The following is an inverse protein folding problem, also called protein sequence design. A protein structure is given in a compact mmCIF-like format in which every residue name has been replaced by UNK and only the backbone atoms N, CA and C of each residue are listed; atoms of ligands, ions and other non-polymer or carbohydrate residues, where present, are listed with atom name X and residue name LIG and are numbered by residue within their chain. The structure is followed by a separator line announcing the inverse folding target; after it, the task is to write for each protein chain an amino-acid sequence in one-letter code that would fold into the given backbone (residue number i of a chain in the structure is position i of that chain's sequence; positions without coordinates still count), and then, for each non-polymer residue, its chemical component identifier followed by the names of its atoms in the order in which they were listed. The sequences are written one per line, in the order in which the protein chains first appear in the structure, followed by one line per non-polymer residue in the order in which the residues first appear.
data_IF_546646276320
#
_entry.id   IF_546646276320
#
_cell.length_a   1.000
_cell.length_b   1.000
_cell.length_c   1.000
_cell.angle_alpha   90.00
_cell.angle_beta   90.00
_cell.angle_gamma   90.00
#
_symmetry.space_group_name_H-M   'P 1'
#
loop_
_entity.id
_entity.type
_entity.pdbx_description
1 polymer ?
#
# COMPACT_ATOMS: atom_id res chain seq x y z
N UNK A 1 1.99 -15.34 11.47
CA UNK A 1 0.88 -14.96 11.36
C UNK A 1 1.41 -13.79 10.10
N UNK A 2 0.57 -14.44 9.02
CA UNK A 2 0.87 -14.48 7.45
C UNK A 2 -0.07 -13.69 6.59
N UNK A 3 0.73 -12.56 5.75
CA UNK A 3 0.00 -12.18 4.94
C UNK A 3 0.20 -12.40 3.58
N UNK A 4 -0.73 -12.59 2.70
CA UNK A 4 -1.06 -12.26 1.12
C UNK A 4 -1.04 -10.94 0.82
N UNK A 5 -0.05 -10.28 -0.24
CA UNK A 5 -0.30 -9.18 -1.03
C UNK A 5 -0.57 -9.31 -2.18
N UNK A 6 -1.59 -9.26 -2.58
CA UNK A 6 -1.88 -9.53 -4.41
C UNK A 6 -1.39 -7.86 -5.10
N UNK A 7 -0.30 -7.67 -6.23
CA UNK A 7 0.18 -6.67 -7.27
C UNK A 7 -0.89 -6.54 -7.73
N UNK A 8 -1.75 -5.60 -8.80
CA UNK A 8 -2.60 -5.00 -9.54
C UNK A 8 -1.87 -4.67 -10.43
N UNK A 9 -0.89 -4.91 -11.33
CA UNK A 9 -0.03 -4.18 -12.20
C UNK A 9 -0.92 -3.99 -13.54
N UNK A 10 -1.61 -4.57 -14.20
CA UNK A 10 -2.77 -4.36 -15.04
C UNK A 10 -4.55 -4.71 -15.01
N UNK A 11 -5.11 -3.65 -15.73
CA UNK A 11 -6.64 -3.70 -15.35
C UNK A 11 -7.09 -5.33 -16.00
N UNK A 12 -6.47 -6.08 -16.88
CA UNK A 12 -6.89 -7.12 -17.29
C UNK A 12 -7.05 -8.24 -16.28
N UNK A 13 -6.60 -8.21 -14.60
CA UNK A 13 -6.60 -9.10 -13.62
C UNK A 13 -7.92 -8.60 -12.67
N UNK A 14 -8.14 -7.43 -13.19
CA UNK A 14 -9.78 -6.98 -12.48
C UNK A 14 -10.58 -7.57 -13.79
N UNK A 15 -10.44 -7.55 -14.83
CA UNK A 15 -11.71 -8.21 -15.48
C UNK A 15 -11.67 -10.13 -16.02
N UNK A 16 -10.34 -10.53 -15.41
CA UNK A 16 -10.37 -12.09 -15.71
C UNK A 16 -10.64 -12.32 -13.49
N UNK A 17 -10.54 -11.62 -13.02
CA UNK A 17 -11.03 -11.84 -11.53
C UNK A 17 -9.99 -11.57 -10.98
N UNK A 18 -9.77 -11.37 -9.70
CA UNK A 18 -8.52 -11.00 -9.06
C UNK A 18 -8.15 -11.81 -7.81
N UNK A 19 -8.57 -13.13 -8.14
CA UNK A 19 -8.54 -14.31 -7.33
C UNK A 19 -9.04 -14.70 -6.10
N UNK A 20 -9.43 -13.39 -5.33
CA UNK A 20 -10.13 -13.47 -3.96
C UNK A 20 -11.47 -13.58 -4.15
N UNK A 21 -11.44 -14.78 -4.10
CA UNK A 21 -13.17 -14.83 -4.63
C UNK A 21 -13.33 -16.13 -3.78
N UNK A 22 -14.72 -16.62 -3.65
CA UNK A 22 -15.02 -18.06 -2.74
C UNK A 22 -14.47 -19.69 -3.76
N UNK A 23 -14.16 -19.70 -4.85
CA UNK A 23 -13.67 -20.47 -5.47
C UNK A 23 -12.27 -20.88 -4.89
N UNK A 24 -11.38 -19.80 -4.28
CA UNK A 24 -10.30 -19.96 -3.89
C UNK A 24 -10.14 -19.75 -2.52
N UNK A 25 -11.25 -20.65 -1.85
CA UNK A 25 -11.14 -19.98 -0.77
C UNK A 25 -10.01 -20.98 0.63
N UNK A 26 -9.61 -21.96 0.03
CA UNK A 26 -9.18 -22.96 0.27
C UNK A 26 -7.47 -22.52 0.78
N UNK A 27 -7.25 -21.47 -0.34
CA UNK A 27 -5.62 -20.91 -0.68
C UNK A 27 -5.74 -19.86 0.37
N UNK A 28 -7.02 -18.72 0.40
CA UNK A 28 -7.09 -17.94 1.42
C UNK A 28 -7.28 -17.82 2.24
N UNK A 29 -7.63 -18.66 3.16
CA UNK A 29 -8.15 -18.94 4.37
C UNK A 29 -6.60 -19.20 4.94
N UNK A 30 -5.18 -19.78 4.29
CA UNK A 30 -4.00 -20.08 5.06
C UNK A 30 -3.34 -18.72 5.53
N UNK A 31 -3.32 -17.75 4.87
CA UNK A 31 -3.42 -16.23 5.67
C UNK A 31 -4.33 -15.56 6.29
N UNK A 32 -3.64 -14.89 7.38
CA UNK A 32 -4.52 -13.96 8.71
C UNK A 32 -4.55 -13.05 7.94
N UNK A 33 -4.16 -12.17 7.02
CA UNK A 33 -4.06 -11.01 6.43
C UNK A 33 -4.12 -10.85 5.05
N UNK A 34 -5.18 -9.98 4.34
CA UNK A 34 -5.12 -10.18 2.93
C UNK A 34 -4.99 -8.51 2.70
N UNK A 35 -3.86 -8.13 1.88
CA UNK A 35 -3.79 -6.96 1.21
C UNK A 35 -3.91 -6.88 -0.77
N UNK A 36 -4.02 -5.21 -0.62
CA UNK A 36 -3.35 -5.45 -1.90
C UNK A 36 -2.69 -4.34 -2.94
N UNK A 37 -1.65 -3.90 -3.41
CA UNK A 37 -0.84 -3.33 -4.14
C UNK A 37 -1.39 -2.92 -5.56
N UNK A 38 -2.22 -1.77 -5.46
CA UNK A 38 -2.57 -1.24 -7.04
C UNK A 38 -1.70 -0.08 -7.29
N UNK A 39 -1.91 -0.45 -8.43
CA UNK A 39 -0.71 0.62 -9.69
C UNK A 39 -1.15 0.54 -11.04
N UNK A 40 -2.79 0.94 -10.94
CA UNK A 40 -3.12 1.40 -11.69
C UNK A 40 -4.43 2.33 -11.13
N UNK A 41 -5.14 3.41 -11.97
CA UNK A 41 -6.42 3.91 -11.42
C UNK A 41 -7.73 3.17 -11.01
N UNK A 42 -7.24 2.03 -12.16
CA UNK A 42 -8.61 1.34 -11.87
C UNK A 42 -8.02 0.23 -10.98
N UNK A 43 -7.42 -0.66 -10.82
CA UNK A 43 -7.00 -0.95 -9.74
C UNK A 43 -7.07 -0.69 -8.31
N UNK A 44 -6.65 0.79 -8.43
CA UNK A 44 -7.15 1.48 -7.29
C UNK A 44 -8.36 1.80 -6.57
N UNK A 45 -9.32 1.82 -7.61
CA UNK A 45 -10.92 2.00 -7.38
C UNK A 45 -11.59 0.57 -7.31
N UNK A 46 -10.47 -0.47 -7.70
CA UNK A 46 -11.03 -1.23 -7.32
C UNK A 46 -11.14 -2.23 -6.43
N UNK A 47 -9.81 -2.03 -5.88
CA UNK A 47 -9.68 -2.41 -4.09
C UNK A 47 -10.58 -1.32 -3.60
N UNK A 48 -10.51 -0.32 -3.39
CA UNK A 48 -11.56 0.38 -2.70
C UNK A 48 -12.92 0.36 -3.06
N UNK A 49 -13.66 -0.15 -3.24
CA UNK A 49 -15.04 -0.18 -3.73
C UNK A 49 -15.21 -1.94 -3.77
N UNK A 50 -14.17 -2.70 -4.56
CA UNK A 50 -15.16 -3.41 -4.92
C UNK A 50 -14.20 -5.45 -3.82
N UNK A 51 -12.91 -4.58 -3.34
CA UNK A 51 -12.25 -5.88 -2.79
C UNK A 51 -12.51 -5.43 -0.86
N UNK A 52 -12.84 -4.33 -0.80
CA UNK A 52 -12.61 -3.69 0.22
C UNK A 52 -14.29 -3.72 1.37
N UNK A 53 -15.12 -4.55 -0.12
CA UNK A 53 -16.75 -4.78 0.86
C UNK A 53 -16.57 -6.08 1.78
N UNK A 54 -17.45 -5.77 2.71
CA UNK A 54 -17.25 -6.59 3.91
C UNK A 54 -18.52 -8.18 3.23
N UNK A 55 -17.34 -8.63 2.44
CA UNK A 55 -17.61 -10.15 2.30
C UNK A 55 -16.48 -11.22 2.87
N UNK A 56 -16.67 -12.36 2.30
CA UNK A 56 -15.65 -13.36 2.72
C UNK A 56 -14.34 -12.84 1.79
N UNK A 57 -12.92 -12.83 2.21
CA UNK A 57 -11.57 -12.57 1.81
C UNK A 57 -11.86 -11.22 1.09
N UNK A 58 -12.50 -9.84 1.99
CA UNK A 58 -12.51 -8.79 1.40
C UNK A 58 -10.69 -8.26 1.87
N UNK A 59 -10.07 -7.18 1.53
CA UNK A 59 -9.31 -6.69 1.84
C UNK A 59 -9.23 -5.84 3.02
N UNK A 60 -7.90 -6.31 4.16
CA UNK A 60 -7.53 -5.73 5.24
C UNK A 60 -6.57 -4.32 4.50
N UNK A 61 -5.66 -4.16 4.31
CA UNK A 61 -4.67 -3.11 4.11
C UNK A 61 -4.98 -2.99 2.38
N UNK A 62 -4.75 -1.74 2.14
CA UNK A 62 -4.12 -1.05 0.62
C UNK A 62 -2.45 -0.65 0.96
N UNK A 63 -1.79 -1.43 -0.06
CA UNK A 63 -0.38 -0.92 0.23
C UNK A 63 -0.15 0.20 -1.24
N UNK A 64 0.75 1.22 -0.68
CA UNK A 64 0.65 2.63 -1.62
C UNK A 64 2.60 2.39 -1.72
N UNK A 65 3.32 2.14 -3.14
CA UNK A 65 4.70 2.35 -2.92
C UNK A 65 4.77 3.98 -3.38
N UNK A 66 4.65 4.89 -2.25
CA UNK A 66 5.17 6.49 -2.59
C UNK A 66 6.02 6.83 -2.94
N UNK A 67 7.58 5.53 -2.45
CA UNK A 67 9.03 6.60 -2.81
C UNK A 67 9.14 5.67 -4.43
N UNK A 68 8.71 5.10 -5.01
CA UNK A 68 8.86 4.45 -6.36
C UNK A 68 9.05 6.02 -7.59
N UNK A 69 7.58 6.79 -7.19
CA UNK A 69 7.73 7.90 -8.62
C UNK A 69 7.67 9.12 -7.45
N UNK A 70 7.68 10.41 -8.50
CA UNK A 70 7.42 11.83 -7.78
C UNK A 70 5.56 12.10 -7.79
N UNK A 71 4.96 10.96 -7.83
CA UNK A 71 3.68 11.36 -8.08
C UNK A 71 2.91 9.80 -7.59
N UNK A 72 1.93 9.71 -7.46
CA UNK A 72 0.94 8.13 -7.76
C UNK A 72 0.38 8.05 -8.92
N UNK A 73 0.59 7.04 -9.99
CA UNK A 73 0.23 7.16 -11.22
C UNK A 73 -1.20 7.63 -11.36
N UNK A 74 -1.77 7.48 -10.00
CA UNK A 74 -3.82 7.87 -10.23
C UNK A 74 -3.76 8.82 -8.85
N UNK A 75 -4.97 9.83 -9.09
CA UNK A 75 -5.43 10.64 -8.24
C UNK A 75 -6.27 9.91 -6.89
N UNK A 76 -6.07 10.02 -5.79
CA UNK A 76 -7.18 9.60 -4.38
C UNK A 76 -8.21 10.44 -4.76
N UNK A 77 -9.09 9.67 -5.23
CA UNK A 77 -10.50 9.85 -5.05
C UNK A 77 -10.58 9.87 -3.38
N UNK A 78 -11.45 11.20 -2.61
CA UNK A 78 -12.15 11.24 -1.61
C UNK A 78 -12.92 9.95 -1.22
N UNK A 79 -14.32 9.64 -2.25
CA UNK A 79 -15.20 8.97 -2.09
C UNK A 79 -14.65 7.53 -2.05
N UNK A 80 -13.47 7.20 -2.85
CA UNK A 80 -13.24 5.91 -2.96
C UNK A 80 -12.65 5.77 -1.64
N UNK A 81 -11.92 6.36 -1.26
CA UNK A 81 -10.95 5.83 0.34
C UNK A 81 -11.59 6.02 1.43
N UNK A 82 -12.93 7.38 1.51
CA UNK A 82 -14.28 6.78 2.28
C UNK A 82 -14.57 5.71 2.49
N UNK A 83 -14.68 5.34 1.18
CA UNK A 83 -15.74 3.73 1.29
C UNK A 83 -14.77 2.90 1.62
N UNK A 84 -13.56 2.58 1.23
CA UNK A 84 -12.65 1.52 1.87
C UNK A 84 -12.46 1.54 3.42
N UNK A 85 -12.21 3.30 3.95
CA UNK A 85 -11.97 3.28 5.87
C UNK A 85 -13.76 2.88 6.06
N UNK A 86 -14.74 2.99 5.70
CA UNK A 86 -16.21 2.66 6.28
C UNK A 86 -16.01 1.42 6.11
N UNK A 87 -15.08 0.66 5.68
CA UNK A 87 -15.46 -0.82 5.45
C UNK A 87 -13.60 -1.48 6.19
N UNK A 88 -13.59 -0.25 7.50
CA UNK A 88 -12.63 -0.79 8.21
C UNK A 88 -11.17 -1.32 7.55
N UNK A 89 -10.68 -0.81 6.21
CA UNK A 89 -9.66 -0.80 5.41
C UNK A 89 -8.81 -0.15 6.17
N UNK A 90 -7.31 -0.32 5.83
CA UNK A 90 -5.93 0.64 6.08
C UNK A 90 -5.60 0.81 5.26
N UNK A 91 -4.71 2.01 4.84
CA UNK A 91 -4.03 2.09 3.88
C UNK A 91 -2.54 2.13 4.18
N UNK A 92 -1.57 1.53 3.87
CA UNK A 92 -0.33 1.44 3.98
C UNK A 92 0.43 1.76 3.37
N UNK A 93 1.72 2.64 4.19
CA UNK A 93 3.38 3.63 3.56
C UNK A 93 3.47 2.79 4.01
N UNK A 94 4.71 2.20 2.66
CA UNK A 94 5.68 1.77 3.18
C UNK A 94 7.28 2.56 2.71
N UNK A 95 8.27 2.71 3.82
CA UNK A 95 9.18 3.74 4.00
C UNK A 95 10.59 3.06 3.21
N UNK A 96 10.11 1.57 2.90
CA UNK A 96 11.68 0.79 2.55
C UNK A 96 12.38 0.92 2.04
N UNK A 97 12.01 1.56 0.73
CA UNK A 97 12.47 2.14 -0.84
C UNK A 97 13.32 3.78 -0.59
N UNK A 98 12.59 4.49 0.48
CA UNK A 98 12.82 5.90 1.04
C UNK A 98 14.21 5.66 1.84
N UNK A 99 14.36 4.33 2.67
CA UNK A 99 15.66 4.39 3.33
C UNK A 99 16.48 2.95 3.17
N UNK A 100 16.51 2.41 2.17
CA UNK A 100 17.22 1.35 1.52
C UNK A 100 18.53 2.07 0.70
N UNK A 101 19.82 1.24 1.66
CA UNK A 101 20.56 1.84 1.53
C UNK A 101 21.61 1.21 0.80
N UNK A 102 21.34 0.06 0.27
CA UNK A 102 22.13 -1.11 -0.93
C UNK A 102 22.97 -0.05 -1.81
N UNK A 103 24.54 -0.40 -1.08
CA UNK A 103 25.67 0.12 -0.97
C UNK A 103 26.14 -0.03 -2.63
N UNK A 104 25.82 0.32 -3.82
CA UNK A 104 26.36 0.30 -5.39
C UNK A 104 24.96 0.33 -6.16
N UNK A 105 23.69 0.00 -5.95
CA UNK A 105 22.45 0.06 -6.82
C UNK A 105 22.00 1.61 -6.77
N UNK A 106 21.73 2.51 -5.59
CA UNK A 106 20.92 3.36 -5.69
C UNK A 106 22.00 4.97 -5.14
N UNK A 107 21.95 6.02 -5.73
CA UNK A 107 22.92 6.89 -5.62
C UNK A 107 21.90 7.62 -4.54
N UNK A 108 22.88 8.43 -4.17
CA UNK A 108 22.44 9.66 -2.60
C UNK A 108 21.88 10.33 -3.37
N UNK A 109 21.54 10.60 -4.94
CA UNK A 109 20.49 11.41 -5.38
C UNK A 109 19.11 10.76 -5.36
N UNK A 110 19.29 9.32 -5.96
CA UNK A 110 18.05 8.53 -6.13
C UNK A 110 17.16 8.45 -4.49
N UNK A 111 18.07 8.33 -3.14
CA UNK A 111 17.44 7.85 -2.11
C UNK A 111 16.58 9.51 -1.63
N UNK A 112 17.52 10.55 -1.77
CA UNK A 112 17.02 12.07 -1.63
C UNK A 112 15.74 12.87 -2.47
N UNK A 113 15.29 11.59 -3.42
CA UNK A 113 14.44 11.79 -4.26
C UNK A 113 13.09 10.63 -3.90
N UNK A 114 13.46 9.57 -3.55
CA UNK A 114 12.24 8.66 -2.88
C UNK A 114 12.13 8.84 -1.42
N UNK A 115 13.12 9.70 -0.64
CA UNK A 115 12.55 10.42 0.67
C UNK A 115 11.58 11.97 0.12
N UNK A 116 11.72 12.49 -0.39
CA UNK A 116 10.95 13.34 -1.28
C UNK A 116 9.67 12.79 -1.63
N UNK A 117 9.90 12.05 -2.31
CA UNK A 117 8.26 11.30 -3.03
C UNK A 117 7.66 10.71 -2.05
N UNK A 118 7.86 10.17 -1.50
CA UNK A 118 7.58 9.62 -0.18
C UNK A 118 6.52 10.58 1.04
N UNK A 119 7.13 11.90 1.53
CA UNK A 119 6.86 12.69 2.18
C UNK A 119 5.65 12.96 1.03
N UNK A 120 5.70 13.52 -0.09
CA UNK A 120 4.59 14.10 -0.78
C UNK A 120 3.51 13.08 -1.04
N UNK A 121 3.64 11.69 -1.07
CA UNK A 121 2.85 11.07 -1.46
C UNK A 121 1.97 10.92 -0.04
N UNK A 122 2.86 11.11 0.80
CA UNK A 122 1.62 10.71 2.60
C UNK A 122 1.32 11.35 2.97
N UNK A 123 1.68 12.64 2.90
CA UNK A 123 0.74 14.14 2.79
C UNK A 123 -0.19 14.06 2.21
N UNK A 124 -0.80 13.45 0.75
CA UNK A 124 -1.38 13.12 0.21
C UNK A 124 -2.62 12.25 0.52
N UNK A 125 -2.23 11.05 0.57
CA UNK A 125 -2.69 9.87 1.72
C UNK A 125 -3.54 10.44 2.70
N UNK A 126 -2.36 11.47 3.70
CA UNK A 126 -3.15 11.90 4.79
C UNK A 126 -3.82 12.72 4.65
N UNK A 127 -4.40 13.53 3.73
CA UNK A 127 -5.10 14.48 3.38
C UNK A 127 -6.66 14.06 3.24
N UNK A 128 -6.54 12.48 2.41
CA UNK A 128 -7.97 12.25 1.72
C UNK A 128 -8.15 11.28 2.66
N UNK A 129 -7.37 10.66 3.64
CA UNK A 129 -8.38 9.88 4.88
C UNK A 129 -8.23 10.84 5.94
N UNK A 130 -7.85 12.09 5.89
CA UNK A 130 -8.20 12.71 7.44
C UNK A 130 -6.98 12.18 8.31
N UNK A 131 -6.52 11.25 8.30
CA UNK A 131 -5.35 10.97 8.93
C UNK A 131 -5.68 9.39 9.96
N UNK A 132 -6.84 8.98 9.39
CA UNK A 132 -7.50 7.94 9.56
C UNK A 132 -7.01 6.83 9.02
N UNK A 133 -7.17 5.45 9.65
CA UNK A 133 -6.58 4.41 8.99
C UNK A 133 -5.16 4.17 7.72
N UNK A 134 -4.32 4.97 8.69
CA UNK A 134 -3.29 5.08 8.16
C UNK A 134 -2.15 4.03 8.81
N UNK A 135 -1.50 3.31 8.33
CA UNK A 135 -0.28 1.97 8.86
C UNK A 135 1.22 2.74 8.20
N UNK A 136 2.03 2.47 8.54
CA UNK A 136 3.54 2.93 8.09
C UNK A 136 3.95 1.75 8.70
N UNK A 137 4.98 0.68 7.69
CA UNK A 137 5.34 -0.11 7.24
C UNK A 137 7.09 -0.42 6.91
N UNK A 138 8.04 -0.69 6.84
CA UNK A 138 9.20 -1.18 6.21
C UNK A 138 9.39 -1.63 5.00
N UNK A 139 8.63 -2.88 4.46
CA UNK A 139 8.65 -3.16 3.77
C UNK A 139 10.06 -3.92 3.11
N UNK A 140 11.19 -3.68 4.04
CA UNK A 140 12.18 -3.76 3.99
C UNK A 140 12.68 -5.35 3.81
N UNK A 141 13.14 -5.67 3.12
CA UNK A 141 13.87 -7.07 1.97
C UNK A 141 15.07 -7.28 2.90
N UNK A 142 16.03 -6.44 3.75
CA UNK A 142 16.82 -6.63 4.01
C UNK A 142 17.06 -6.17 5.72
N UNK A 143 17.35 -6.79 6.99
CA UNK A 143 17.63 -6.24 8.82
C UNK A 143 17.98 -4.70 8.50
N UNK A 144 19.19 -4.47 7.75
CA UNK A 144 19.85 -2.95 7.51
C UNK A 144 18.27 -1.80 6.85
N UNK A 145 17.58 -2.38 6.40
CA UNK A 145 16.21 -1.10 6.01
C UNK A 145 15.34 -1.12 7.41
N UNK A 146 15.19 -1.82 8.38
CA UNK A 146 14.42 -1.81 9.52
C UNK A 146 15.05 -0.63 10.53
N UNK A 147 13.99 -0.25 10.77
CA UNK A 147 13.91 1.70 11.59
C UNK A 147 13.00 0.86 13.30
N UNK A 148 14.06 1.63 14.43
CA UNK A 148 13.33 1.85 15.78
C UNK A 148 11.99 2.28 15.78
N UNK A 149 11.01 1.75 16.31
CA UNK A 149 9.43 2.90 15.99
C UNK A 149 10.08 4.39 16.49
N UNK A 150 10.99 5.03 17.41
CA UNK A 150 11.16 6.04 17.30
C UNK A 150 11.68 6.63 16.10
N UNK A 151 12.56 6.02 15.32
CA UNK A 151 13.03 7.01 14.15
C UNK A 151 11.27 7.05 12.87
N UNK A 152 10.85 5.77 12.98
CA UNK A 152 9.60 5.92 12.32
C UNK A 152 8.89 6.82 12.10
N UNK A 153 8.83 7.15 13.99
CA UNK A 153 7.84 8.13 13.80
C UNK A 153 8.38 9.53 13.46
N UNK A 154 9.34 10.07 13.68
CA UNK A 154 10.10 11.12 13.38
C UNK A 154 10.14 11.12 11.76
N UNK A 155 9.62 10.23 10.62
CA UNK A 155 9.15 10.80 9.82
C UNK A 155 7.42 11.23 9.16
N UNK A 156 7.22 11.30 10.27
CA UNK A 156 5.48 11.90 10.03
C UNK A 156 6.12 13.39 10.22
N UNK A 157 7.20 13.86 10.61
CA UNK A 157 7.40 15.50 11.07
C UNK A 157 7.68 16.36 9.81
#
# INVERSE_FOLDING_TARGET
MDRLTLVLDKDQAIKSGTGFVAANSNALQQYDLLAVMPLTENGFQHACITMSELKPFSVDIITLDLAAAPRLPFHLKRSTVGAALANGVVFEITYGSATDTKVGTTSNQDLAAARRNLFSGAREILRVTNGKGVIISSAAMDVLGLRAPYDVLNMYV
#
